data_IF_410421490528
#
_entry.id   IF_410421490528
#
_cell.length_a   1.000
_cell.length_b   1.000
_cell.length_c   1.000
_cell.angle_alpha   90.00
_cell.angle_beta   90.00
_cell.angle_gamma   90.00
#
_symmetry.space_group_name_H-M   'P 1'
#
loop_
_entity.id
_entity.type
_entity.pdbx_description
1 polymer ?
#
# COMPACT_ATOMS: atom_id res chain seq x y z
N UNK A 1 23.57 -95.58 -43.23
CA UNK A 1 24.15 -94.86 -43.52
C UNK A 1 23.99 -93.46 -43.20
N UNK A 2 25.25 -92.68 -41.98
CA UNK A 2 25.36 -92.03 -41.24
C UNK A 2 25.31 -90.39 -42.24
N UNK A 3 24.72 -89.83 -42.20
CA UNK A 3 24.56 -88.41 -42.73
C UNK A 3 25.28 -87.49 -41.95
N UNK A 4 26.49 -87.29 -42.12
CA UNK A 4 27.26 -86.22 -41.38
C UNK A 4 26.69 -85.03 -41.38
N UNK A 5 26.59 -83.85 -40.69
CA UNK A 5 25.97 -82.37 -40.91
C UNK A 5 27.25 -81.71 -41.01
N UNK A 6 27.25 -81.09 -42.03
CA UNK A 6 28.51 -79.79 -42.53
C UNK A 6 29.12 -79.14 -41.38
N UNK A 7 30.04 -78.78 -41.31
CA UNK A 7 30.90 -78.13 -40.11
C UNK A 7 29.65 -76.51 -40.24
N UNK A 8 29.42 -76.27 -41.76
CA UNK A 8 28.85 -74.66 -41.40
C UNK A 8 27.49 -74.70 -41.00
N UNK A 9 26.57 -75.83 -41.12
CA UNK A 9 25.23 -76.01 -40.46
C UNK A 9 25.70 -76.08 -39.11
N UNK A 10 26.29 -76.57 -38.55
CA UNK A 10 26.80 -76.68 -36.55
C UNK A 10 27.23 -75.66 -36.37
N UNK A 11 28.02 -74.59 -36.70
CA UNK A 11 28.32 -73.11 -36.84
C UNK A 11 26.93 -72.32 -36.70
N UNK A 12 26.35 -72.29 -37.72
CA UNK A 12 25.01 -71.34 -37.78
C UNK A 12 24.18 -71.37 -36.69
N UNK A 13 24.02 -73.06 -36.12
CA UNK A 13 23.22 -73.54 -34.85
C UNK A 13 23.86 -73.68 -33.58
N UNK A 14 25.15 -73.06 -33.53
CA UNK A 14 25.37 -73.40 -32.13
C UNK A 14 25.25 -71.93 -31.24
N UNK A 15 24.85 -71.00 -31.79
CA UNK A 15 24.30 -70.09 -30.57
C UNK A 15 23.23 -70.51 -30.05
N UNK A 16 22.19 -70.78 -30.46
CA UNK A 16 20.41 -71.42 -30.30
C UNK A 16 21.40 -72.56 -29.31
N UNK A 17 22.10 -73.41 -29.57
CA UNK A 17 22.60 -74.88 -28.78
C UNK A 17 23.22 -74.38 -27.76
N UNK A 18 24.06 -73.13 -27.44
CA UNK A 18 24.51 -72.42 -25.91
C UNK A 18 23.79 -72.24 -25.28
N UNK A 19 22.36 -71.27 -25.87
CA UNK A 19 21.40 -70.99 -25.11
C UNK A 19 20.22 -71.77 -24.66
N UNK A 20 20.36 -73.19 -25.04
CA UNK A 20 19.40 -74.35 -24.63
C UNK A 20 17.84 -74.00 -25.79
N UNK A 21 17.87 -73.03 -26.86
CA UNK A 21 17.06 -72.88 -27.77
C UNK A 21 16.97 -73.70 -28.89
N UNK A 22 17.86 -75.12 -28.90
CA UNK A 22 17.73 -76.51 -29.82
C UNK A 22 16.63 -77.41 -29.02
N UNK A 23 15.75 -77.51 -30.22
CA UNK A 23 15.34 -79.18 -29.83
C UNK A 23 15.91 -80.41 -29.15
N UNK A 24 15.45 -81.16 -28.31
CA UNK A 24 16.55 -82.35 -28.28
C UNK A 24 17.05 -83.30 -28.90
N UNK A 25 16.10 -83.53 -30.18
CA UNK A 25 16.75 -84.22 -31.54
C UNK A 25 18.40 -83.28 -32.31
N UNK A 26 17.77 -82.12 -32.56
CA UNK A 26 18.91 -81.33 -32.92
C UNK A 26 20.38 -81.29 -31.51
N UNK A 27 19.91 -81.15 -30.60
CA UNK A 27 20.85 -81.13 -30.11
C UNK A 27 21.84 -82.49 -29.94
N UNK A 28 21.40 -83.34 -29.68
CA UNK A 28 22.32 -84.65 -30.31
C UNK A 28 23.13 -85.36 -31.30
N UNK A 29 22.53 -84.63 -32.54
CA UNK A 29 23.27 -84.48 -33.70
C UNK A 29 24.44 -83.49 -33.62
N UNK A 30 24.26 -82.08 -32.83
CA UNK A 30 25.24 -81.41 -32.60
C UNK A 30 26.27 -82.14 -31.48
N UNK A 31 26.20 -82.92 -30.47
CA UNK A 31 26.76 -83.76 -29.62
C UNK A 31 28.18 -84.79 -30.17
N UNK A 32 27.09 -85.24 -31.23
CA UNK A 32 27.48 -86.23 -32.12
C UNK A 32 28.99 -85.74 -33.44
N UNK A 33 28.17 -84.52 -33.37
CA UNK A 33 29.39 -83.70 -34.30
C UNK A 33 30.34 -83.54 -33.47
N UNK A 34 30.36 -82.79 -32.60
CA UNK A 34 31.57 -82.07 -31.37
C UNK A 34 32.13 -83.51 -31.29
N UNK A 35 31.92 -84.67 -30.83
CA UNK A 35 32.79 -85.79 -31.05
C UNK A 35 33.48 -85.80 -32.01
N UNK A 36 33.40 -85.53 -33.01
CA UNK A 36 34.10 -85.91 -34.20
C UNK A 36 34.89 -85.20 -34.86
N UNK A 37 34.49 -83.44 -34.50
CA UNK A 37 35.05 -82.22 -35.24
C UNK A 37 36.01 -81.60 -33.93
N UNK A 38 37.49 -81.17 -33.85
CA UNK A 38 38.12 -80.12 -33.20
C UNK A 38 37.68 -79.08 -33.28
N UNK A 39 37.44 -78.38 -34.49
CA UNK A 39 37.48 -77.14 -34.70
C UNK A 39 35.70 -76.49 -34.29
N UNK A 40 34.83 -77.37 -34.14
CA UNK A 40 33.24 -77.07 -33.43
C UNK A 40 33.26 -77.63 -32.12
N UNK A 41 34.18 -77.80 -31.68
CA UNK A 41 34.87 -78.20 -30.25
C UNK A 41 35.25 -76.74 -29.41
N UNK A 42 36.42 -76.23 -30.23
CA UNK A 42 36.69 -74.81 -29.61
C UNK A 42 35.94 -73.94 -29.77
N UNK A 43 34.86 -74.27 -30.71
CA UNK A 43 34.31 -72.62 -30.85
C UNK A 43 32.73 -72.90 -30.33
N UNK A 44 32.47 -74.33 -30.01
CA UNK A 44 31.58 -74.24 -28.72
C UNK A 44 32.23 -73.74 -27.12
N UNK A 45 33.38 -74.24 -27.08
CA UNK A 45 34.47 -73.94 -26.02
C UNK A 45 34.35 -72.42 -25.75
N UNK A 46 34.45 -71.74 -26.60
CA UNK A 46 34.72 -70.12 -26.79
C UNK A 46 33.30 -69.53 -26.41
N UNK A 47 32.28 -69.98 -27.27
CA UNK A 47 30.99 -69.00 -27.09
C UNK A 47 30.07 -69.98 -25.84
N UNK A 48 30.78 -71.10 -25.60
CA UNK A 48 30.45 -71.42 -23.72
C UNK A 48 30.63 -70.72 -22.63
N UNK A 49 32.11 -70.50 -22.59
CA UNK A 49 32.87 -68.96 -21.81
C UNK A 49 32.48 -67.97 -22.40
N UNK A 50 31.77 -67.91 -23.31
CA UNK A 50 31.43 -66.06 -23.16
C UNK A 50 30.16 -65.79 -22.38
N UNK A 51 29.16 -67.15 -22.61
CA UNK A 51 27.89 -67.23 -22.29
C UNK A 51 27.91 -67.69 -20.48
N UNK A 52 28.95 -67.86 -20.15
CA UNK A 52 29.18 -68.58 -18.49
C UNK A 52 30.01 -67.13 -18.39
N UNK A 53 30.93 -66.86 -18.77
CA UNK A 53 32.11 -65.81 -18.48
C UNK A 53 30.83 -64.38 -17.98
N UNK A 54 29.96 -64.30 -18.81
CA UNK A 54 29.03 -63.08 -18.75
C UNK A 54 27.54 -63.33 -17.48
N UNK A 55 28.04 -64.54 -16.51
CA UNK A 55 27.37 -64.84 -15.44
C UNK A 55 28.19 -64.30 -14.05
N UNK A 56 29.17 -64.84 -13.92
CA UNK A 56 30.24 -64.70 -13.18
C UNK A 56 30.93 -62.92 -12.86
N UNK A 57 30.46 -61.74 -14.38
CA UNK A 57 31.46 -60.27 -14.50
C UNK A 57 30.00 -59.73 -14.46
N UNK A 58 29.13 -59.96 -13.40
CA UNK A 58 28.29 -59.31 -13.15
C UNK A 58 28.08 -58.55 -12.04
N UNK A 59 29.59 -58.31 -11.39
CA UNK A 59 29.31 -57.53 -10.49
C UNK A 59 30.07 -56.02 -10.02
N UNK A 60 30.97 -55.81 -11.49
CA UNK A 60 31.37 -54.61 -11.21
C UNK A 60 31.53 -53.30 -12.27
N UNK A 61 31.26 -54.18 -13.60
CA UNK A 61 30.98 -53.08 -14.32
C UNK A 61 30.03 -52.09 -15.02
N UNK A 62 28.76 -52.63 -14.52
CA UNK A 62 27.53 -51.66 -14.67
C UNK A 62 27.12 -50.99 -13.44
N UNK A 63 27.75 -51.74 -12.40
CA UNK A 63 27.32 -50.92 -11.28
C UNK A 63 28.29 -49.33 -11.56
N UNK A 64 29.41 -49.52 -11.87
CA UNK A 64 29.97 -48.37 -12.07
C UNK A 64 29.89 -46.75 -13.26
N UNK A 65 28.85 -47.47 -14.17
CA UNK A 65 28.61 -46.73 -15.61
C UNK A 65 27.03 -45.63 -15.04
N UNK A 66 26.41 -47.00 -14.42
CA UNK A 66 25.07 -46.43 -14.01
C UNK A 66 24.87 -45.68 -12.46
N UNK A 67 26.29 -45.96 -11.89
CA UNK A 67 26.39 -44.77 -10.44
C UNK A 67 27.28 -43.85 -11.09
N UNK A 68 27.98 -43.69 -11.67
CA UNK A 68 28.94 -42.38 -12.12
C UNK A 68 27.34 -41.42 -13.10
N UNK A 69 26.21 -41.96 -14.22
CA UNK A 69 25.33 -41.27 -14.11
C UNK A 69 24.43 -40.77 -13.14
N UNK A 70 23.90 -41.46 -11.71
CA UNK A 70 23.66 -41.23 -11.03
C UNK A 70 24.49 -40.32 -10.37
N UNK A 71 25.61 -40.47 -10.12
CA UNK A 71 26.11 -39.48 -9.18
C UNK A 71 26.41 -37.89 -9.92
N UNK A 72 26.56 -37.80 -11.73
CA UNK A 72 26.83 -36.46 -11.75
C UNK A 72 25.26 -36.48 -12.13
N UNK A 73 24.24 -36.66 -12.15
CA UNK A 73 23.09 -36.47 -12.36
C UNK A 73 22.65 -36.13 -10.92
N UNK A 74 22.97 -36.51 -9.81
CA UNK A 74 22.78 -36.16 -8.26
C UNK A 74 23.42 -34.81 -8.18
N UNK A 75 24.96 -34.57 -8.36
CA UNK A 75 25.81 -33.09 -8.41
C UNK A 75 24.61 -32.31 -9.29
N UNK A 76 24.44 -32.38 -10.33
CA UNK A 76 23.97 -31.49 -11.06
C UNK A 76 22.16 -30.98 -10.66
N UNK A 77 21.72 -31.95 -10.27
CA UNK A 77 20.40 -31.55 -9.55
C UNK A 77 20.67 -30.95 -8.01
N UNK A 78 21.89 -31.34 -7.65
CA UNK A 78 22.12 -30.58 -6.21
C UNK A 78 22.65 -29.40 -6.39
N UNK A 79 23.24 -28.72 -7.91
CA UNK A 79 23.65 -27.67 -8.17
C UNK A 79 22.71 -26.62 -8.49
N UNK A 80 21.73 -27.56 -9.05
CA UNK A 80 20.44 -26.80 -9.91
C UNK A 80 19.72 -26.39 -8.66
N UNK A 81 19.33 -27.33 -7.54
CA UNK A 81 18.38 -27.10 -5.81
C UNK A 81 19.57 -25.88 -5.92
N UNK A 82 20.72 -25.59 -5.05
CA UNK A 82 21.45 -25.18 -4.74
C UNK A 82 21.54 -23.43 -5.70
N UNK A 83 21.76 -23.51 -6.59
CA UNK A 83 20.85 -22.30 -7.76
C UNK A 83 19.98 -21.54 -7.14
N UNK A 84 18.56 -22.70 -7.15
CA UNK A 84 16.95 -22.27 -7.00
C UNK A 84 16.93 -22.29 -5.96
N UNK A 85 17.97 -22.71 -4.65
CA UNK A 85 17.78 -21.90 -3.64
C UNK A 85 18.14 -20.73 -2.90
N UNK A 86 19.82 -20.28 -3.65
CA UNK A 86 20.32 -19.11 -3.67
C UNK A 86 19.31 -17.54 -4.32
N UNK A 87 18.60 -17.96 -5.40
CA UNK A 87 17.71 -17.59 -6.39
C UNK A 87 16.69 -16.85 -5.35
N UNK A 88 15.71 -18.13 -4.78
CA UNK A 88 14.81 -17.94 -3.46
C UNK A 88 15.17 -17.09 -2.41
N UNK A 89 16.41 -17.61 -2.21
CA UNK A 89 16.66 -17.00 -0.92
C UNK A 89 17.37 -14.98 -0.86
N UNK A 90 17.82 -14.76 -2.26
CA UNK A 90 18.14 -13.19 -2.58
C UNK A 90 16.42 -12.56 -3.04
N UNK A 91 15.24 -13.08 -3.03
CA UNK A 91 14.03 -12.68 -3.37
C UNK A 91 13.34 -12.63 -2.13
N UNK A 92 13.59 -13.90 -1.39
CA UNK A 92 13.10 -13.28 0.50
C UNK A 92 14.02 -12.06 0.35
N UNK A 93 14.80 -12.44 0.55
CA UNK A 93 15.60 -10.70 1.01
C UNK A 93 15.89 -9.73 0.36
N UNK A 94 15.64 -9.67 -0.76
CA UNK A 94 15.26 -8.36 -1.82
C UNK A 94 13.12 -7.74 -1.08
N UNK A 95 12.17 -8.98 -0.51
CA UNK A 95 11.62 -8.41 -0.26
C UNK A 95 11.31 -7.90 1.39
N UNK A 96 12.23 -8.47 1.86
CA UNK A 96 12.17 -8.31 2.89
C UNK A 96 13.00 -7.02 3.78
N UNK A 97 13.74 -6.29 2.64
CA UNK A 97 14.36 -5.25 2.71
C UNK A 97 13.45 -4.19 1.99
N UNK A 98 12.60 -4.74 1.17
CA UNK A 98 11.57 -3.69 0.91
C UNK A 98 10.51 -3.35 2.03
N UNK A 99 10.00 -4.21 2.44
CA UNK A 99 9.13 -4.37 3.69
C UNK A 99 9.44 -4.06 4.86
N UNK A 100 10.32 -4.15 5.32
CA UNK A 100 10.82 -3.77 6.80
C UNK A 100 12.04 -2.47 6.81
N UNK A 101 12.25 -2.72 5.63
CA UNK A 101 13.26 -1.01 5.57
C UNK A 101 13.03 0.09 4.64
N UNK A 102 12.67 -0.21 3.00
CA UNK A 102 12.38 0.79 1.85
C UNK A 102 10.85 1.19 2.50
N UNK A 103 9.85 0.18 3.02
CA UNK A 103 8.75 0.43 2.91
C UNK A 103 7.82 1.47 1.97
N UNK A 104 6.39 1.98 1.97
CA UNK A 104 5.60 2.34 0.98
C UNK A 104 5.53 3.67 1.47
N UNK A 105 5.07 4.48 0.60
CA UNK A 105 4.82 5.90 0.79
C UNK A 105 3.00 5.70 1.41
N UNK A 106 2.56 6.50 2.46
CA UNK A 106 1.58 6.33 3.52
C UNK A 106 1.29 7.30 3.77
N UNK A 107 -0.47 7.27 3.43
CA UNK A 107 -1.31 8.38 4.28
C UNK A 107 -1.87 7.81 5.38
N UNK A 108 -1.50 6.49 6.00
CA UNK A 108 -2.39 6.14 7.56
C UNK A 108 -1.16 6.99 8.51
N UNK A 109 -1.30 7.93 9.11
CA UNK A 109 -0.86 8.69 10.10
C UNK A 109 -1.76 10.33 10.31
N UNK A 110 -1.54 10.95 11.53
CA UNK A 110 -2.14 12.02 12.08
C UNK A 110 -0.72 12.97 13.02
N UNK A 111 -0.96 13.94 12.29
CA UNK A 111 0.22 14.79 12.58
C UNK A 111 -0.19 15.10 14.02
N UNK A 112 0.80 14.74 15.08
CA UNK A 112 0.21 15.62 16.67
C UNK A 112 0.47 16.82 17.46
N UNK A 113 1.92 17.19 16.34
CA UNK A 113 2.12 18.52 16.49
C UNK A 113 2.79 19.12 15.18
N UNK A 114 2.93 20.66 15.14
CA UNK A 114 4.04 21.23 14.40
C UNK A 114 4.18 22.60 14.80
N UNK A 115 5.70 22.97 14.73
CA UNK A 115 5.80 23.75 15.52
C UNK A 115 7.45 24.60 14.55
N UNK A 116 7.72 25.42 14.87
CA UNK A 116 7.93 26.68 13.59
C UNK A 116 9.61 27.18 14.72
N UNK A 117 10.50 26.94 14.76
CA UNK A 117 11.85 27.69 15.10
C UNK A 117 13.11 27.96 14.41
N UNK A 118 13.48 28.48 14.22
CA UNK A 118 14.44 29.23 13.70
C UNK A 118 14.95 28.66 12.39
N UNK A 119 14.03 29.01 11.61
CA UNK A 119 14.30 28.52 10.09
C UNK A 119 13.71 26.66 9.95
N UNK A 120 12.86 26.48 10.73
CA UNK A 120 13.18 24.52 10.58
C UNK A 120 11.65 24.69 11.36
N UNK A 121 10.69 23.60 10.66
CA UNK A 121 9.53 23.00 10.79
C UNK A 121 9.84 21.77 11.36
N UNK A 122 9.14 21.21 12.59
CA UNK A 122 9.27 19.98 13.59
C UNK A 122 8.07 19.70 13.70
N UNK A 123 8.01 18.73 12.69
CA UNK A 123 6.58 17.63 12.77
C UNK A 123 6.49 16.75 13.21
N UNK A 124 5.72 16.52 14.46
CA UNK A 124 5.58 14.86 15.33
C UNK A 124 4.63 14.30 14.37
N UNK A 125 4.49 13.09 14.48
CA UNK A 125 3.05 12.24 13.97
C UNK A 125 3.11 11.24 14.12
N UNK A 126 2.15 9.67 14.02
CA UNK A 126 2.06 8.62 14.66
C UNK A 126 1.02 8.05 13.85
N UNK A 127 1.25 6.80 13.43
CA UNK A 127 0.73 5.90 12.60
C UNK A 127 -0.49 5.61 13.16
N UNK A 128 -1.85 5.56 12.55
CA UNK A 128 -2.94 4.97 12.81
C UNK A 128 -3.31 3.27 13.87
N UNK A 129 -2.92 2.50 12.85
CA UNK A 129 -2.50 1.21 12.64
C UNK A 129 -1.05 1.09 13.53
N UNK A 130 -1.12 -0.06 14.39
CA UNK A 130 0.49 -0.82 15.15
C UNK A 130 1.11 -1.64 13.82
N UNK A 131 0.16 -1.96 12.60
CA UNK A 131 0.91 -2.88 11.64
C UNK A 131 2.22 -2.08 10.24
N UNK A 132 2.26 -0.45 11.19
CA UNK A 132 3.31 -0.01 9.88
C UNK A 132 4.01 0.90 11.06
N UNK A 133 5.17 1.19 10.82
CA UNK A 133 6.30 1.97 11.80
C UNK A 133 6.90 2.80 10.94
N UNK A 134 7.14 3.93 11.29
CA UNK A 134 7.86 5.10 10.26
C UNK A 134 9.22 4.12 9.61
N UNK A 135 9.57 4.71 8.31
CA UNK A 135 10.69 4.27 7.69
C UNK A 135 11.66 5.46 7.29
N UNK A 136 10.93 6.44 6.50
CA UNK A 136 11.51 7.78 6.38
C UNK A 136 10.55 8.86 5.76
N UNK A 137 10.84 9.92 5.41
CA UNK A 137 10.35 10.92 4.69
C UNK A 137 11.23 11.39 3.37
N UNK A 138 10.44 11.70 2.21
CA UNK A 138 11.25 12.59 1.25
C UNK A 138 10.05 13.69 0.70
N UNK A 139 10.92 15.20 0.38
CA UNK A 139 10.11 16.50 0.02
C UNK A 139 9.39 15.87 -1.57
N UNK A 140 8.85 15.73 -1.91
CA UNK A 140 8.76 15.34 -3.32
C UNK A 140 7.94 17.03 -4.64
N UNK A 141 8.58 17.59 -5.23
CA UNK A 141 8.21 18.66 -5.87
C UNK A 141 7.53 18.40 -7.05
N UNK A 142 5.64 18.77 -6.39
CA UNK A 142 4.95 18.72 -7.69
C UNK A 142 5.10 19.73 -8.88
N UNK A 143 3.95 19.36 -9.79
CA UNK A 143 3.81 20.20 -11.13
C UNK A 143 3.85 21.96 -10.98
N UNK A 144 2.79 21.87 -10.14
CA UNK A 144 2.74 23.06 -9.58
C UNK A 144 3.33 24.10 -8.76
N UNK A 145 4.78 23.41 -8.20
CA UNK A 145 5.71 24.20 -7.53
C UNK A 145 5.62 24.02 -6.37
N UNK A 146 4.35 23.35 -6.11
CA UNK A 146 4.61 22.62 -4.09
C UNK A 146 5.41 21.39 -4.15
N UNK A 147 5.94 21.70 -2.88
CA UNK A 147 6.99 21.08 -2.26
C UNK A 147 5.84 19.45 -1.70
N UNK A 148 5.77 18.44 -1.60
CA UNK A 148 4.83 17.62 -0.74
C UNK A 148 6.04 16.71 0.26
N UNK A 149 5.41 16.84 1.62
CA UNK A 149 6.21 15.80 2.36
C UNK A 149 4.86 14.22 2.03
N UNK A 150 6.08 13.28 1.64
CA UNK A 150 5.35 11.79 1.51
C UNK A 150 6.48 11.17 2.58
N UNK A 151 5.27 10.90 3.84
CA UNK A 151 5.76 9.63 4.80
C UNK A 151 6.17 8.52 4.38
N UNK A 152 7.08 7.67 4.70
CA UNK A 152 7.10 6.58 4.30
C UNK A 152 6.84 5.08 5.56
N UNK A 153 6.39 4.36 5.38
CA UNK A 153 5.63 3.47 6.00
C UNK A 153 6.70 2.09 6.11
N UNK A 154 6.86 1.22 6.92
CA UNK A 154 7.33 -0.19 6.42
C UNK A 154 6.84 -0.80 7.86
N UNK A 155 7.39 -2.59 7.61
CA UNK A 155 6.44 -3.47 8.73
C UNK A 155 7.06 -3.05 9.93
N UNK A 156 7.16 -3.58 11.17
CA UNK A 156 7.63 -3.52 12.51
C UNK A 156 8.86 -4.42 12.44
N UNK A 157 10.11 -4.65 12.74
CA UNK A 157 11.43 -5.31 12.63
C UNK A 157 12.13 -5.43 14.31
N UNK A 158 13.06 -6.05 14.71
CA UNK A 158 13.41 -5.97 15.85
C UNK A 158 14.31 -4.60 15.97
N UNK A 159 14.73 -3.74 14.74
CA UNK A 159 15.40 -2.81 15.41
C UNK A 159 14.37 -1.87 15.11
N UNK A 160 13.24 -1.45 14.15
CA UNK A 160 12.34 -0.78 14.54
C UNK A 160 10.96 -0.86 14.23
N UNK A 161 10.34 0.15 15.52
CA UNK A 161 9.29 -0.69 15.76
C UNK A 161 8.16 0.55 16.24
N UNK A 162 8.69 1.53 16.55
CA UNK A 162 7.99 2.76 16.25
C UNK A 162 7.15 3.43 15.33
N UNK A 163 5.72 3.38 15.79
CA UNK A 163 4.79 4.12 14.88
C UNK A 163 4.87 5.56 14.85
N UNK A 164 5.63 6.21 15.92
CA UNK A 164 6.05 7.29 16.13
C UNK A 164 7.09 8.34 14.97
N UNK A 165 7.35 9.58 14.15
CA UNK A 165 8.06 9.98 14.00
C UNK A 165 7.76 11.52 14.99
N UNK A 166 9.10 12.10 14.62
CA UNK A 166 9.60 13.38 15.02
C UNK A 166 10.40 14.06 14.03
N UNK A 167 10.18 14.47 13.21
CA UNK A 167 11.16 15.14 11.69
C UNK A 167 11.27 16.61 12.07
N UNK A 168 12.39 16.99 11.52
CA UNK A 168 13.06 18.44 11.36
C UNK A 168 13.31 18.68 9.84
N UNK A 169 12.53 19.74 9.63
CA UNK A 169 12.39 19.74 7.98
C UNK A 169 12.88 21.47 8.03
N UNK A 170 13.39 21.64 6.85
CA UNK A 170 13.72 23.33 6.25
C UNK A 170 12.50 23.66 5.88
N UNK A 171 12.22 25.09 6.37
CA UNK A 171 11.41 25.62 5.56
C UNK A 171 11.83 25.86 3.80
N UNK A 172 10.74 25.74 3.36
CA UNK A 172 11.00 25.35 1.17
C UNK A 172 11.46 27.04 0.85
N UNK A 173 12.25 26.47 -0.11
CA UNK A 173 12.82 27.59 -0.73
C UNK A 173 11.85 29.01 -1.03
N UNK A 174 11.91 30.22 -1.61
CA UNK A 174 11.80 31.27 -1.36
C UNK A 174 10.81 31.02 -3.09
N UNK A 175 9.33 31.51 -2.50
CA UNK A 175 8.75 31.53 -3.62
C UNK A 175 8.01 30.09 -3.98
N UNK A 176 8.02 29.05 -2.96
CA UNK A 176 7.54 28.01 -3.10
C UNK A 176 7.01 27.43 -1.68
N UNK A 177 6.07 26.26 -1.47
CA UNK A 177 5.24 26.08 -0.12
C UNK A 177 5.81 24.51 -0.20
N UNK A 178 5.61 23.96 1.45
CA UNK A 178 5.71 22.67 2.01
C UNK A 178 4.20 22.57 2.32
N UNK A 179 4.04 21.80 1.91
CA UNK A 179 2.42 20.81 2.35
C UNK A 179 2.96 19.65 2.94
N UNK A 180 2.13 19.30 3.80
CA UNK A 180 2.20 18.69 5.14
C UNK A 180 1.32 18.00 5.52
N UNK A 181 0.40 16.97 5.06
CA UNK A 181 -0.46 16.42 5.06
C UNK A 181 -1.76 17.41 4.90
N UNK A 182 -1.88 18.09 3.87
CA UNK A 182 -2.72 19.65 3.57
C UNK A 182 -2.66 20.95 4.60
N UNK A 183 -2.11 20.51 5.82
CA UNK A 183 -1.26 21.84 5.74
C UNK A 183 -0.33 22.60 5.38
N UNK A 184 0.16 23.94 5.21
CA UNK A 184 0.66 24.29 4.36
C UNK A 184 1.71 25.09 4.73
N UNK A 185 3.13 25.13 5.12
CA UNK A 185 4.42 25.90 5.11
C UNK A 185 5.16 26.72 4.43
N UNK A 186 4.57 28.35 4.22
CA UNK A 186 5.40 28.73 3.46
C UNK A 186 7.21 29.14 3.78
N UNK A 187 7.67 29.99 3.03
CA UNK A 187 8.98 30.14 3.10
C UNK A 187 9.72 31.10 4.19
N UNK A 188 8.54 31.98 4.85
CA UNK A 188 8.71 33.08 5.52
C UNK A 188 8.66 32.16 6.79
N UNK A 189 7.62 30.87 6.79
CA UNK A 189 7.75 30.45 8.08
C UNK A 189 5.87 30.96 8.45
N UNK A 190 5.30 31.10 7.43
CA UNK A 190 3.82 31.04 7.92
C UNK A 190 3.03 29.82 7.67
N UNK A 191 2.10 29.58 8.83
CA UNK A 191 1.54 28.57 8.48
C UNK A 191 0.34 27.85 8.17
N UNK A 192 -0.55 27.64 7.33
CA UNK A 192 -2.05 27.52 6.74
C UNK A 192 -2.32 26.16 7.13
N UNK A 193 -3.35 25.94 8.16
CA UNK A 193 -3.96 24.82 8.56
C UNK A 193 -4.94 24.44 7.66
N UNK A 194 -4.59 23.04 7.54
CA UNK A 194 -5.56 22.08 6.82
C UNK A 194 -7.10 22.61 6.48
N UNK A 195 -7.61 22.99 7.90
CA UNK A 195 -8.94 23.52 8.12
C UNK A 195 -9.08 24.64 6.95
N UNK A 196 -8.24 25.43 6.96
CA UNK A 196 -8.36 27.00 6.62
C UNK A 196 -7.92 26.43 4.72
N UNK A 197 -7.09 25.34 4.33
CA UNK A 197 -6.79 25.12 3.22
C UNK A 197 -8.03 24.94 2.62
N UNK A 198 -8.89 23.64 3.26
CA UNK A 198 -10.19 23.16 3.31
C UNK A 198 -11.12 23.73 2.65
N UNK A 199 -11.35 25.13 3.94
CA UNK A 199 -12.21 25.97 3.56
C UNK A 199 -12.72 27.07 2.26
N UNK A 200 -10.95 27.39 2.28
CA UNK A 200 -10.61 28.74 1.35
C UNK A 200 -10.83 27.66 -0.26
N UNK A 201 -9.96 26.53 -0.33
CA UNK A 201 -10.80 25.62 -1.52
C UNK A 201 -12.86 25.53 -1.84
N UNK A 202 -13.45 25.52 -0.51
CA UNK A 202 -14.61 25.43 -0.57
C UNK A 202 -15.17 26.55 -0.49
N UNK A 203 -15.04 27.86 -0.61
CA UNK A 203 -15.62 29.38 -0.95
C UNK A 203 -16.83 28.32 -2.10
N UNK A 204 -17.91 29.41 -2.02
CA UNK A 204 -19.10 29.36 -2.77
C UNK A 204 -19.41 31.24 -3.44
N UNK A 205 -19.35 31.35 -4.73
CA UNK A 205 -19.83 32.26 -4.88
C UNK A 205 -21.44 32.70 -4.88
N UNK A 206 -21.93 32.05 -4.62
CA UNK A 206 -23.44 31.83 -4.74
C UNK A 206 -24.25 31.32 -3.93
N UNK A 207 -24.94 31.56 -2.89
CA UNK A 207 -25.54 31.32 -1.80
C UNK A 207 -26.58 30.09 -2.49
N UNK A 208 -27.19 30.13 -3.63
CA UNK A 208 -28.32 29.24 -4.26
C UNK A 208 -27.73 28.02 -3.92
N UNK A 209 -26.61 27.58 -4.32
CA UNK A 209 -25.61 26.34 -4.74
C UNK A 209 -26.22 26.02 -2.86
N UNK A 210 -27.34 24.95 -2.81
CA UNK A 210 -26.96 24.26 -1.31
C UNK A 210 -26.28 23.26 -1.35
N UNK A 211 -25.83 22.10 -2.26
CA UNK A 211 -24.84 21.34 -1.92
C UNK A 211 -23.57 22.09 -1.82
N UNK A 212 -23.43 23.38 -2.18
CA UNK A 212 -21.87 24.21 -1.62
C UNK A 212 -22.22 24.71 -0.27
N UNK A 213 -23.26 24.86 -0.17
CA UNK A 213 -23.61 25.07 1.39
C UNK A 213 -23.43 23.95 2.56
N UNK A 214 -23.77 23.20 2.01
CA UNK A 214 -24.33 22.05 2.63
C UNK A 214 -22.55 21.37 3.58
N UNK A 215 -21.66 21.68 2.55
CA UNK A 215 -20.37 21.44 2.40
C UNK A 215 -19.42 22.34 3.20
N UNK A 216 -19.88 23.34 2.87
CA UNK A 216 -19.28 24.88 3.58
C UNK A 216 -19.54 24.91 5.05
N UNK A 217 -21.21 24.33 5.44
CA UNK A 217 -21.24 24.26 7.27
C UNK A 217 -20.65 23.25 7.67
N UNK A 218 -20.34 22.30 6.60
CA UNK A 218 -19.73 21.16 7.40
C UNK A 218 -18.19 21.17 7.53
N UNK A 219 -17.43 21.61 6.83
CA UNK A 219 -16.09 21.96 7.04
C UNK A 219 -15.28 22.68 8.04
N UNK A 220 -16.63 23.97 8.46
CA UNK A 220 -16.71 25.23 9.50
C UNK A 220 -17.13 24.46 10.83
N UNK A 221 -17.82 23.04 10.85
CA UNK A 221 -17.94 22.67 12.13
C UNK A 221 -19.21 23.27 12.68
N UNK A 222 -20.17 23.75 12.25
CA UNK A 222 -21.36 23.99 12.61
C UNK A 222 -22.18 22.95 13.01
N UNK A 223 -22.19 21.79 12.69
CA UNK A 223 -23.25 20.11 12.92
C UNK A 223 -22.92 19.65 14.35
N UNK A 224 -21.18 19.61 14.10
CA UNK A 224 -20.10 18.62 14.78
C UNK A 224 -20.12 19.45 16.36
N UNK A 225 -20.65 21.02 16.43
CA UNK A 225 -20.21 22.20 17.54
C UNK A 225 -21.52 22.06 18.42
N UNK A 226 -22.58 22.35 17.15
CA UNK A 226 -23.79 23.32 17.65
C UNK A 226 -25.08 22.19 17.91
N UNK A 227 -25.02 20.67 16.82
CA UNK A 227 -25.93 20.19 16.92
C UNK A 227 -26.60 20.18 15.15
N UNK A 228 -27.74 19.45 14.95
CA UNK A 228 -28.03 19.52 13.13
C UNK A 228 -29.34 20.24 13.25
N UNK A 229 -29.31 20.58 11.55
CA UNK A 229 -30.20 21.95 11.54
C UNK A 229 -30.64 21.57 9.96
N UNK A 230 -32.07 22.67 9.79
CA UNK A 230 -32.03 22.56 8.54
C UNK A 230 -32.05 24.05 7.76
N UNK A 231 -31.83 23.59 6.57
CA UNK A 231 -31.55 25.27 5.69
C UNK A 231 -32.52 25.55 5.44
N UNK A 232 -32.71 27.19 5.75
CA UNK A 232 -33.52 28.16 4.44
C UNK A 232 -32.80 28.71 3.66
N UNK A 233 -33.27 29.49 2.44
CA UNK A 233 -32.59 30.13 1.95
C UNK A 233 -33.43 31.41 1.53
N UNK A 234 -32.75 32.69 1.39
CA UNK A 234 -33.74 34.04 0.60
C UNK A 234 -33.08 34.51 -0.50
N UNK A 235 -33.19 33.84 -1.78
CA UNK A 235 -32.07 34.44 -2.75
C UNK A 235 -33.45 35.13 -3.90
N UNK A 236 -34.64 35.66 -3.30
CA UNK A 236 -35.21 36.61 -4.23
C UNK A 236 -35.33 38.04 -4.24
N UNK A 237 -34.09 38.64 -3.11
CA UNK A 237 -34.27 40.04 -3.27
C UNK A 237 -32.80 40.09 -2.57
N UNK A 238 -32.10 41.06 -2.77
CA UNK A 238 -31.09 41.47 -1.57
C UNK A 238 -31.28 42.05 -0.27
N UNK A 239 -30.43 42.08 0.61
CA UNK A 239 -29.47 40.91 0.89
C UNK A 239 -30.22 39.93 0.64
N UNK A 240 -29.41 38.51 0.28
CA UNK A 240 -29.46 37.39 0.36
C UNK A 240 -29.20 36.60 1.48
N UNK A 241 -29.82 35.92 1.71
CA UNK A 241 -29.93 35.61 3.60
C UNK A 241 -30.25 33.76 3.88
N UNK A 242 -29.12 33.22 4.93
CA UNK A 242 -29.11 32.03 4.78
C UNK A 242 -29.32 31.83 6.67
N UNK A 243 -30.57 30.86 6.39
CA UNK A 243 -31.23 30.85 7.79
C UNK A 243 -31.02 29.18 8.06
N UNK A 244 -30.44 29.21 9.59
CA UNK A 244 -29.68 27.88 10.38
C UNK A 244 -31.01 27.87 11.45
N UNK A 245 -31.95 26.33 11.21
CA UNK A 245 -32.83 26.31 11.47
C UNK A 245 -32.66 25.14 12.91
N UNK A 246 -32.29 25.39 14.10
CA UNK A 246 -31.58 24.26 15.21
C UNK A 246 -32.77 22.71 14.98
N UNK A 247 -32.52 21.63 15.41
CA UNK A 247 -33.36 21.12 15.32
C UNK A 247 -33.24 20.40 16.91
N UNK A 248 -31.92 20.23 17.81
CA UNK A 248 -31.82 19.79 19.09
C UNK A 248 -31.76 21.23 19.98
N UNK A 249 -32.14 21.11 20.85
CA UNK A 249 -32.10 22.43 22.58
C UNK A 249 -31.06 22.36 22.98
N UNK A 250 -30.60 23.56 23.20
CA UNK A 250 -29.20 23.82 24.07
C UNK A 250 -29.69 24.73 25.45
N UNK A 251 -28.62 24.17 26.26
CA UNK A 251 -28.96 24.86 28.00
C UNK A 251 -28.00 25.78 28.00
N UNK A 252 -27.42 25.96 27.41
CA UNK A 252 -26.26 27.42 27.36
C UNK A 252 -26.42 28.25 26.29
N UNK A 253 -27.45 29.55 26.14
CA UNK A 253 -27.68 30.20 25.18
C UNK A 253 -26.82 31.01 24.81
N UNK A 254 -25.69 31.47 25.91
CA UNK A 254 -24.23 32.44 25.61
C UNK A 254 -23.56 31.93 24.78
N UNK A 255 -23.14 30.40 24.82
CA UNK A 255 -22.22 29.73 24.47
C UNK A 255 -22.52 29.50 23.37
N UNK A 256 -23.80 29.27 23.00
CA UNK A 256 -24.73 28.91 21.55
C UNK A 256 -24.27 30.21 20.88
N UNK A 257 -24.78 31.53 20.94
CA UNK A 257 -24.80 32.61 20.29
C UNK A 257 -23.70 32.96 19.84
N UNK A 258 -22.73 32.81 20.85
CA UNK A 258 -20.87 33.44 20.53
C UNK A 258 -20.70 32.38 19.78
N UNK A 259 -20.84 31.42 19.17
CA UNK A 259 -20.19 30.22 18.46
C UNK A 259 -20.75 30.41 17.24
N UNK A 260 -21.95 30.95 17.16
CA UNK A 260 -22.92 31.08 16.05
C UNK A 260 -22.62 32.46 15.16
N UNK A 261 -22.36 33.60 15.88
CA UNK A 261 -21.87 34.99 15.38
C UNK A 261 -20.30 34.50 14.82
N UNK A 262 -19.40 33.57 15.21
CA UNK A 262 -18.07 33.44 14.24
C UNK A 262 -18.84 32.48 13.13
N UNK A 263 -19.52 31.39 13.21
CA UNK A 263 -19.54 30.27 12.43
C UNK A 263 -20.94 31.22 11.02
N UNK A 264 -21.49 32.65 11.41
CA UNK A 264 -22.38 33.31 10.41
C UNK A 264 -21.39 34.51 9.89
N UNK A 265 -20.29 34.69 10.60
CA UNK A 265 -18.55 35.41 9.50
C UNK A 265 -17.93 34.82 8.96
N UNK A 266 -17.85 33.51 9.23
CA UNK A 266 -16.73 32.62 8.17
C UNK A 266 -17.96 32.06 7.20
N UNK A 267 -18.72 32.09 7.42
CA UNK A 267 -20.12 31.70 6.07
C UNK A 267 -20.12 32.97 5.46
N UNK A 268 -20.42 34.27 6.02
CA UNK A 268 -20.24 35.39 5.03
C UNK A 268 -18.85 36.06 4.38
N UNK A 269 -18.35 35.03 5.21
CA UNK A 269 -16.57 35.25 4.46
C UNK A 269 -16.51 34.60 3.25
N UNK A 270 -16.90 33.26 3.22
CA UNK A 270 -16.52 32.23 2.36
C UNK A 270 -18.09 32.04 1.13
N UNK A 271 -18.78 33.04 1.14
CA UNK A 271 -20.16 32.59 0.52
C UNK A 271 -20.39 34.24 -0.42
N UNK A 272 -19.76 34.23 -1.15
CA UNK A 272 -19.71 35.47 -2.08
C UNK A 272 -20.95 36.75 -2.19
N UNK A 273 -21.84 36.21 -2.49
CA UNK A 273 -22.94 36.94 -2.05
C UNK A 273 -24.28 36.93 -1.36
N UNK A 274 -23.71 36.55 0.20
CA UNK A 274 -24.23 35.99 1.04
C UNK A 274 -24.07 37.16 2.04
N UNK A 275 -25.30 37.86 1.99
CA UNK A 275 -25.45 39.45 2.82
C UNK A 275 -25.50 39.00 4.36
N UNK A 276 -26.48 38.46 5.01
CA UNK A 276 -27.16 37.59 6.29
C UNK A 276 -27.26 36.40 6.41
N UNK A 277 -26.85 35.81 7.81
CA UNK A 277 -26.97 34.80 8.21
C UNK A 277 -27.72 35.08 9.51
N UNK A 278 -29.09 33.84 9.67
CA UNK A 278 -29.58 34.01 10.61
C UNK A 278 -30.05 32.42 11.21
N UNK A 279 -30.35 32.78 12.59
CA UNK A 279 -30.37 31.17 13.02
C UNK A 279 -31.40 31.32 14.12
N UNK A 280 -32.07 30.19 14.29
CA UNK A 280 -33.23 30.03 15.00
C UNK A 280 -33.02 28.28 16.17
N UNK A 281 -33.00 28.32 17.09
CA UNK A 281 -32.49 27.63 18.25
C UNK A 281 -33.80 27.47 19.38
N UNK A 282 -33.88 26.12 19.98
CA UNK A 282 -34.64 26.10 21.66
C UNK A 282 -33.49 26.50 22.69
N UNK A 283 -33.90 26.80 23.74
CA UNK A 283 -33.32 26.56 24.92
C UNK A 283 -34.28 26.06 26.05
N UNK A 284 -33.79 25.35 26.62
CA UNK A 284 -34.15 24.98 27.84
C UNK A 284 -34.07 25.38 29.04
N UNK A 285 -35.22 25.77 29.80
CA UNK A 285 -35.41 27.03 30.76
C UNK A 285 -35.91 26.06 31.66
N UNK A 286 -35.66 26.32 32.98
CA UNK A 286 -36.73 25.77 34.44
C UNK A 286 -38.19 25.83 33.95
N UNK A 287 -38.64 26.96 33.83
CA UNK A 287 -39.41 27.62 32.99
C UNK A 287 -40.59 26.37 31.78
N UNK A 288 -39.82 25.81 31.13
CA UNK A 288 -39.98 25.13 29.90
C UNK A 288 -39.24 25.91 28.75
N UNK A 289 -39.46 25.12 27.44
CA UNK A 289 -38.24 25.17 26.81
C UNK A 289 -38.79 26.62 25.93
N UNK A 290 -37.94 28.10 25.25
CA UNK A 290 -38.05 28.98 24.71
C UNK A 290 -37.35 28.91 23.20
N UNK A 291 -37.75 29.34 22.35
CA UNK A 291 -37.98 29.63 21.27
C UNK A 291 -36.85 31.23 20.99
N UNK A 292 -35.76 30.71 20.38
CA UNK A 292 -34.64 32.25 20.44
C UNK A 292 -33.97 32.50 18.66
N UNK A 293 -34.01 33.62 18.76
CA UNK A 293 -33.45 33.82 16.80
C UNK A 293 -31.96 35.00 17.20
N UNK A 294 -31.23 34.28 16.32
CA UNK A 294 -30.11 35.75 16.12
C UNK A 294 -30.02 35.63 14.35
N UNK A 295 -28.74 37.11 14.14
CA UNK A 295 -28.53 37.43 13.24
C UNK A 295 -27.55 38.33 12.86
N UNK A 296 -26.61 37.97 11.97
CA UNK A 296 -25.41 38.83 11.66
C UNK A 296 -25.53 39.03 10.03
N UNK A 297 -25.21 40.41 10.07
CA UNK A 297 -25.11 40.71 8.18
C UNK A 297 -23.80 40.58 8.20
N UNK A 298 -23.57 40.93 7.00
CA UNK A 298 -22.06 41.60 6.39
C UNK A 298 -21.28 42.74 6.79
N UNK A 299 -22.01 43.54 6.89
CA UNK A 299 -21.57 44.84 8.19
C UNK A 299 -20.96 44.53 9.08
N UNK A 300 -22.12 43.61 10.18
CA UNK A 300 -22.01 43.47 11.97
C UNK A 300 -20.56 42.13 11.51
N UNK A 301 -20.24 41.73 10.34
CA UNK A 301 -19.72 40.60 10.69
C UNK A 301 -18.13 41.09 10.52
N UNK A 302 -18.45 42.53 9.57
CA UNK A 302 -17.00 43.25 9.18
C UNK A 302 -16.47 44.01 10.31
N UNK A 303 -17.46 44.91 11.46
CA UNK A 303 -17.19 44.85 12.51
C UNK A 303 -16.57 44.50 13.42
N UNK A 304 -17.08 43.23 13.49
CA UNK A 304 -16.74 42.14 14.69
C UNK A 304 -15.40 41.56 14.32
N UNK A 305 -15.13 41.52 13.07
CA UNK A 305 -13.76 41.15 13.19
C UNK A 305 -12.53 42.02 12.68
N UNK A 306 -12.87 43.50 13.13
CA UNK A 306 -12.42 44.66 12.49
C UNK A 306 -11.77 45.32 11.22
N UNK A 307 -12.40 44.44 10.12
CA UNK A 307 -11.86 44.29 8.82
C UNK A 307 -13.16 43.62 7.65
N UNK A 308 -13.01 44.27 6.48
CA UNK A 308 -14.10 43.60 5.50
C UNK A 308 -13.96 42.03 5.94
N UNK A 309 -15.15 41.83 6.36
CA UNK A 309 -15.18 39.65 6.63
C UNK A 309 -14.78 38.73 5.31
N UNK A 310 -15.61 39.69 3.99
CA UNK A 310 -14.94 39.13 2.52
C UNK A 310 -13.51 38.99 1.87
N UNK A 311 -12.70 40.13 2.59
CA UNK A 311 -11.49 40.07 2.55
C UNK A 311 -10.90 38.84 2.76
N UNK A 312 -11.22 38.35 4.06
CA UNK A 312 -10.13 37.03 4.65
C UNK A 312 -10.72 36.09 3.67
N UNK A 313 -11.20 36.16 2.27
CA UNK A 313 -11.82 34.52 1.79
C UNK A 313 -10.73 35.22 0.09
N UNK A 314 -9.73 36.07 0.47
CA UNK A 314 -8.89 36.57 -1.09
C UNK A 314 -7.65 35.49 -0.89
N UNK A 315 -7.60 34.93 0.40
CA UNK A 315 -6.34 33.63 0.18
C UNK A 315 -6.61 33.03 1.62
N UNK A 316 -5.81 31.66 1.20
CA UNK A 316 -5.90 30.52 2.72
C UNK A 316 -5.56 31.26 3.65
N UNK A 317 -4.24 32.52 3.97
CA UNK A 317 -4.04 32.57 4.84
C UNK A 317 -4.99 33.68 5.86
N UNK A 318 -5.46 34.36 4.39
CA UNK A 318 -6.71 35.56 5.22
C UNK A 318 -7.46 34.68 5.96
N UNK A 319 -8.18 33.12 5.59
CA UNK A 319 -9.41 32.35 5.84
C UNK A 319 -8.55 31.63 7.12
N UNK A 320 -7.39 31.16 7.34
CA UNK A 320 -6.29 31.13 8.27
C UNK A 320 -6.54 32.41 9.82
N UNK A 321 -6.26 33.64 9.38
CA UNK A 321 -6.30 34.66 10.34
C UNK A 321 -8.35 34.82 10.66
N UNK A 322 -8.81 34.53 9.93
CA UNK A 322 -10.36 34.82 10.48
C UNK A 322 -10.29 33.18 11.36
N UNK A 323 -10.09 32.32 11.04
CA UNK A 323 -10.32 31.21 12.38
C UNK A 323 -9.96 31.34 13.30
N UNK A 324 -8.63 32.30 13.10
CA UNK A 324 -7.79 32.51 14.38
C UNK A 324 -8.27 33.58 15.46
N UNK A 325 -9.00 34.62 14.41
CA UNK A 325 -9.85 35.66 15.55
C UNK A 325 -10.97 34.84 16.17
N UNK A 326 -11.60 34.20 15.19
CA UNK A 326 -13.22 33.91 15.86
C UNK A 326 -13.02 32.62 16.74
N UNK A 327 -11.76 31.62 16.79
CA UNK A 327 -11.56 30.41 17.94
C UNK A 327 -12.19 29.73 17.34
N UNK A 328 -12.64 29.20 16.36
CA UNK A 328 -13.16 28.71 15.66
C UNK A 328 -12.70 27.17 15.36
N UNK A 329 -11.41 27.58 15.50
CA UNK A 329 -10.21 26.29 15.44
C UNK A 329 -10.66 25.60 16.87
N UNK A 330 -11.01 23.94 16.14
CA UNK A 330 -11.26 23.48 17.14
C UNK A 330 -10.25 22.45 17.97
N UNK A 331 -10.06 22.87 19.00
CA UNK A 331 -9.50 22.30 20.49
C UNK A 331 -10.24 20.80 20.68
#
# INVERSE_FOLDING_TARGET
MSRKIPCDIIKDLMPLYVEGLTSEETGREIEAHLEGCGECRDLYKRMKQEVEGGKDAGGSAKAGEIDYLKKVKRRNLRNVVLGACAVFLAMVLALSIKLFMIGYPSDSYMITYTDINDGQVRVGGTFYDSASVFSRYKIVRKADGTEEMVIYACLPSPWNRSGTFNLEVGLPPEGTRLDIRGMTVKSNGEVVSRQANELYKAKNPYIGDASANGRLAGLVGISRSLGNFKNELQTSKEPYGWTLEFEDSTSNSAVFEERMKGYACMLIALTGNLGEVEWNYTVELEEGPVQRSGRMTEAECSEYVGAPVKSFADSPEGVQALLDLLEISGR
#
